data_IF_000511571694
#
_entry.id   IF_000511571694
#
_cell.length_a   1.000
_cell.length_b   1.000
_cell.length_c   1.000
_cell.angle_alpha   90.00
_cell.angle_beta   90.00
_cell.angle_gamma   90.00
#
_symmetry.space_group_name_H-M   'P 1'
#
loop_
_entity.id
_entity.type
_entity.pdbx_description
1 polymer ?
#
# COMPACT_ATOMS: atom_id res chain seq x y z
N UNK A 1 -28.93 26.62 -58.93
CA UNK A 1 -29.02 27.30 -57.42
C UNK A 1 -30.38 27.11 -56.58
N UNK A 2 -29.18 26.68 -55.06
CA UNK A 2 -28.25 27.75 -54.50
C UNK A 2 -28.54 26.64 -53.26
N UNK A 3 -27.54 26.07 -52.69
CA UNK A 3 -27.87 25.07 -51.54
C UNK A 3 -27.20 26.29 -50.55
N UNK A 4 -28.39 26.54 -49.70
CA UNK A 4 -28.35 27.75 -48.56
C UNK A 4 -27.67 26.39 -47.34
N UNK A 5 -26.64 26.77 -46.92
CA UNK A 5 -25.42 26.63 -46.22
C UNK A 5 -26.30 27.02 -44.55
N UNK A 6 -27.17 25.87 -43.79
CA UNK A 6 -27.77 26.03 -42.42
C UNK A 6 -26.29 26.56 -41.69
N UNK A 7 -26.16 27.98 -41.22
CA UNK A 7 -25.18 28.32 -40.07
C UNK A 7 -25.91 28.24 -38.81
N UNK A 8 -25.18 27.09 -38.25
CA UNK A 8 -25.53 26.92 -36.75
C UNK A 8 -26.09 27.91 -35.62
N UNK A 9 -26.68 27.92 -34.98
CA UNK A 9 -27.43 29.03 -34.00
C UNK A 9 -26.50 30.10 -33.50
N UNK A 10 -26.40 31.17 -33.54
CA UNK A 10 -25.53 32.22 -32.94
C UNK A 10 -25.46 31.70 -31.47
N UNK A 11 -26.32 31.37 -30.70
CA UNK A 11 -26.05 30.99 -29.28
C UNK A 11 -25.19 29.51 -29.28
N UNK A 12 -24.56 28.96 -30.08
CA UNK A 12 -23.47 27.68 -29.97
C UNK A 12 -22.16 28.44 -30.19
N UNK A 13 -21.80 29.60 -30.91
CA UNK A 13 -20.53 30.28 -30.92
C UNK A 13 -20.78 30.87 -29.53
N UNK A 14 -21.52 31.42 -28.90
CA UNK A 14 -21.26 32.11 -28.16
C UNK A 14 -20.94 31.42 -26.76
N UNK A 15 -21.05 30.31 -26.64
CA UNK A 15 -20.37 29.38 -25.21
C UNK A 15 -19.10 28.26 -26.03
N UNK A 16 -18.90 27.84 -27.41
CA UNK A 16 -17.78 27.13 -27.55
C UNK A 16 -16.52 28.00 -27.46
N UNK A 17 -16.53 29.36 -28.23
CA UNK A 17 -15.70 30.15 -28.34
C UNK A 17 -14.72 30.43 -26.38
N UNK A 18 -15.59 30.85 -25.68
CA UNK A 18 -14.79 31.27 -24.42
C UNK A 18 -14.49 29.72 -23.94
N UNK A 19 -14.91 28.31 -23.94
CA UNK A 19 -14.48 27.54 -23.41
C UNK A 19 -13.16 27.04 -24.09
N UNK A 20 -13.43 27.19 -25.47
CA UNK A 20 -11.63 26.96 -26.34
C UNK A 20 -11.19 27.89 -25.82
N UNK A 21 -11.21 29.42 -25.43
CA UNK A 21 -10.14 30.22 -25.49
C UNK A 21 -9.77 30.12 -23.89
N UNK A 22 -10.67 29.43 -22.59
CA UNK A 22 -10.27 29.23 -21.90
C UNK A 22 -8.95 27.83 -21.61
N UNK A 23 -9.54 26.92 -22.33
CA UNK A 23 -8.62 25.47 -22.97
C UNK A 23 -7.23 25.99 -23.77
N UNK A 24 -7.31 26.58 -24.47
CA UNK A 24 -6.28 27.46 -25.14
C UNK A 24 -4.96 27.92 -24.11
N UNK A 25 -5.88 28.84 -23.23
CA UNK A 25 -4.92 29.68 -22.30
C UNK A 25 -4.85 29.24 -21.05
N UNK A 26 -5.66 28.16 -20.85
CA UNK A 26 -4.81 26.43 -19.71
C UNK A 26 -3.77 26.34 -20.01
N UNK A 27 -3.50 25.92 -20.82
CA UNK A 27 -2.23 24.79 -21.77
C UNK A 27 -0.98 26.68 -21.54
N UNK A 28 -1.02 27.06 -21.95
CA UNK A 28 0.04 28.29 -21.65
C UNK A 28 0.23 28.48 -20.00
N UNK A 29 -0.80 29.04 -19.55
CA UNK A 29 -0.72 29.41 -18.27
C UNK A 29 -0.08 28.16 -17.22
N UNK A 30 -0.35 26.57 -17.66
CA UNK A 30 0.10 25.50 -17.30
C UNK A 30 1.91 26.21 -17.03
N UNK A 31 1.75 25.74 -18.68
CA UNK A 31 3.88 25.97 -18.83
C UNK A 31 3.94 26.88 -18.32
N UNK A 32 3.60 28.35 -18.05
CA UNK A 32 4.24 29.99 -17.89
C UNK A 32 4.31 29.62 -16.00
N UNK A 33 2.88 28.62 -15.39
CA UNK A 33 3.56 28.47 -14.00
C UNK A 33 4.88 27.66 -13.96
N UNK A 34 4.67 26.31 -14.60
CA UNK A 34 5.73 25.78 -14.18
C UNK A 34 7.31 26.08 -14.48
N UNK A 35 7.12 26.94 -15.44
CA UNK A 35 8.25 28.18 -15.45
C UNK A 35 8.43 29.19 -14.34
N UNK A 36 7.80 30.04 -14.10
CA UNK A 36 7.60 30.61 -12.88
C UNK A 36 8.24 30.07 -11.38
N UNK A 37 7.79 28.85 -11.35
CA UNK A 37 7.79 28.39 -9.86
C UNK A 37 9.50 28.20 -9.92
N UNK A 38 10.01 28.73 -9.26
CA UNK A 38 11.79 28.25 -8.90
C UNK A 38 11.58 27.12 -8.28
N UNK A 39 12.04 25.84 -8.64
CA UNK A 39 12.33 24.86 -7.97
C UNK A 39 13.49 24.91 -7.40
N UNK A 40 13.96 25.23 -6.36
CA UNK A 40 15.15 25.11 -5.46
C UNK A 40 15.04 23.99 -4.54
N UNK A 41 15.91 23.02 -5.43
CA UNK A 41 16.24 21.56 -5.19
C UNK A 41 16.31 21.86 -3.48
N UNK A 42 17.09 22.32 -2.73
CA UNK A 42 17.43 22.69 -1.38
C UNK A 42 15.79 22.86 -0.30
N UNK A 43 14.59 23.06 -1.06
CA UNK A 43 13.62 23.40 -0.49
C UNK A 43 12.51 22.31 -0.26
N UNK A 44 12.76 21.43 -1.39
CA UNK A 44 12.07 20.35 -1.45
C UNK A 44 12.28 19.26 -0.24
N UNK A 45 13.55 19.02 0.44
CA UNK A 45 13.54 18.69 0.79
C UNK A 45 12.79 18.89 2.42
N UNK A 46 13.04 20.25 2.48
CA UNK A 46 12.26 20.93 3.89
C UNK A 46 10.92 20.83 3.77
N UNK A 47 10.65 20.60 2.77
CA UNK A 47 9.14 20.72 2.28
C UNK A 47 8.73 19.18 2.37
N UNK A 48 8.91 18.47 2.61
CA UNK A 48 8.63 17.18 2.31
C UNK A 48 8.78 16.60 3.78
N UNK A 49 9.97 16.72 4.71
CA UNK A 49 9.95 16.87 6.19
C UNK A 49 8.62 17.44 6.50
N UNK A 50 8.52 18.89 6.39
CA UNK A 50 7.29 19.63 6.63
C UNK A 50 6.16 18.70 7.01
N UNK A 51 5.76 18.31 5.52
CA UNK A 51 4.69 17.26 4.98
C UNK A 51 4.81 16.33 6.32
N UNK A 52 5.88 15.22 5.92
CA UNK A 52 6.04 14.09 6.96
C UNK A 52 5.29 14.73 8.48
N UNK A 53 5.98 15.67 9.26
CA UNK A 53 5.74 15.96 10.74
C UNK A 53 4.38 16.60 10.57
N UNK A 54 3.69 17.11 9.64
CA UNK A 54 2.22 17.32 9.53
C UNK A 54 1.46 16.00 9.44
N UNK A 55 1.47 15.01 8.74
CA UNK A 55 1.39 13.79 8.86
C UNK A 55 1.48 12.86 10.12
N UNK A 56 2.76 13.40 10.63
CA UNK A 56 3.37 12.40 12.05
C UNK A 56 2.28 13.14 13.26
N UNK A 57 1.93 13.97 13.51
CA UNK A 57 0.50 14.76 14.14
C UNK A 57 -0.50 14.14 13.69
N UNK A 58 -0.55 14.29 12.37
CA UNK A 58 -1.79 13.45 12.07
C UNK A 58 -2.38 12.09 12.92
N UNK A 59 -1.64 10.95 12.11
CA UNK A 59 -1.73 9.88 12.67
C UNK A 59 -1.39 9.66 14.59
N UNK A 60 -0.85 10.58 15.32
CA UNK A 60 -0.84 10.62 16.70
C UNK A 60 -1.22 10.96 17.39
N UNK A 61 -2.62 11.79 16.74
CA UNK A 61 -4.32 12.27 17.05
C UNK A 61 -4.95 11.27 16.60
N UNK A 62 -4.89 10.67 16.01
CA UNK A 62 -5.76 9.13 15.30
C UNK A 62 -5.36 8.26 16.12
N UNK A 63 -4.26 8.05 16.78
CA UNK A 63 -3.87 6.44 17.64
C UNK A 63 -4.26 7.04 19.08
N UNK A 64 -4.47 8.24 19.50
CA UNK A 64 -4.89 9.06 20.55
C UNK A 64 -6.32 9.02 20.82
N UNK A 65 -7.32 8.91 19.94
CA UNK A 65 -8.68 9.08 19.35
C UNK A 65 -9.13 7.14 19.66
N UNK A 66 -8.27 6.78 18.84
CA UNK A 66 -8.47 5.15 19.49
C UNK A 66 -8.66 5.07 20.42
N UNK A 67 -7.03 4.90 21.73
CA UNK A 67 -7.48 4.50 22.59
C UNK A 67 -8.62 4.97 23.53
N UNK A 68 -8.57 6.66 23.32
CA UNK A 68 -9.59 7.12 24.07
C UNK A 68 -10.58 6.57 23.44
N UNK A 69 -11.36 6.02 22.95
CA UNK A 69 -12.58 6.11 22.41
C UNK A 69 -12.77 4.04 22.96
N UNK A 70 -11.81 3.27 22.83
CA UNK A 70 -11.51 1.94 23.51
C UNK A 70 -11.53 2.10 24.84
N UNK A 71 -10.95 3.24 25.52
CA UNK A 71 -11.58 3.28 27.15
C UNK A 71 -12.78 3.35 27.36
N UNK A 72 -13.62 4.17 26.66
CA UNK A 72 -15.08 4.52 26.72
C UNK A 72 -15.73 3.79 25.93
N UNK A 73 -15.40 2.39 25.72
CA UNK A 73 -16.35 1.64 25.19
C UNK A 73 -15.38 0.12 25.84
N UNK A 74 -16.63 -0.67 26.59
CA UNK A 74 -16.02 -1.90 26.85
C UNK A 74 -16.63 -3.27 26.50
N UNK A 75 -17.57 -2.91 25.74
CA UNK A 75 -18.44 -4.23 25.00
C UNK A 75 -17.89 -4.62 23.17
N UNK A 76 -16.31 -3.34 22.98
CA UNK A 76 -16.26 -3.23 21.71
C UNK A 76 -15.50 -4.76 21.40
N UNK A 77 -14.55 -5.56 21.76
CA UNK A 77 -13.39 -6.91 21.57
C UNK A 77 -13.90 -7.61 20.48
N UNK A 78 -15.10 -7.98 20.73
CA UNK A 78 -15.83 -9.23 20.04
C UNK A 78 -16.28 -8.98 18.61
N UNK A 79 -16.97 -7.56 18.62
CA UNK A 79 -17.62 -6.78 17.64
C UNK A 79 -16.58 -6.58 16.09
N UNK A 80 -15.85 -7.07 15.44
CA UNK A 80 -15.45 -6.77 14.75
C UNK A 80 -15.86 -6.05 12.81
N UNK A 81 -16.96 -6.03 12.85
CA UNK A 81 -17.99 -5.66 11.74
C UNK A 81 -19.27 -5.60 12.35
N UNK A 82 -19.85 -4.57 12.59
CA UNK A 82 -21.00 -4.17 13.90
C UNK A 82 -22.42 -4.76 12.51
N UNK A 83 -23.00 -5.76 12.93
CA UNK A 83 -24.41 -6.36 12.56
C UNK A 83 -24.99 -5.49 12.18
N UNK A 84 -26.10 -5.95 11.01
CA UNK A 84 -26.71 -4.81 9.84
C UNK A 84 -27.95 -4.99 11.28
N UNK A 85 -27.88 -4.34 12.93
CA UNK A 85 -29.31 -4.59 13.35
C UNK A 85 -30.14 -3.39 13.83
N UNK A 86 -31.27 -3.64 14.00
CA UNK A 86 -31.75 -2.15 14.38
C UNK A 86 -31.93 -1.89 15.63
N UNK A 87 -30.76 -1.77 16.39
CA UNK A 87 -30.22 -1.46 18.01
C UNK A 87 -29.70 -0.26 17.47
N UNK A 88 -29.15 0.64 16.42
CA UNK A 88 -28.18 1.64 16.04
C UNK A 88 -27.13 2.00 17.16
N UNK A 89 -26.86 0.87 17.89
CA UNK A 89 -25.93 0.88 19.29
C UNK A 89 -24.62 1.22 18.67
N UNK A 90 -24.23 0.60 17.95
CA UNK A 90 -23.08 1.12 17.65
C UNK A 90 -22.63 0.75 15.81
N UNK A 91 -22.57 2.03 15.08
CA UNK A 91 -21.71 1.28 13.48
C UNK A 91 -20.65 1.75 13.58
N UNK A 92 -19.69 1.22 13.82
CA UNK A 92 -18.34 0.75 13.73
C UNK A 92 -17.73 -0.34 12.90
N UNK A 93 -16.74 -0.49 12.32
CA UNK A 93 -16.07 -1.15 12.01
C UNK A 93 -14.60 -1.68 12.77
N UNK A 94 -13.74 -2.59 12.35
CA UNK A 94 -12.55 -2.65 12.62
C UNK A 94 -11.45 -1.25 12.64
N UNK A 95 -12.13 -1.31 10.64
CA UNK A 95 -11.10 0.55 10.05
C UNK A 95 -11.24 1.21 10.30
N UNK A 96 -12.59 1.48 11.17
CA UNK A 96 -13.03 2.72 11.54
C UNK A 96 -11.86 3.60 12.82
N UNK A 97 -11.78 2.16 13.25
CA UNK A 97 -10.32 2.11 14.91
C UNK A 97 -9.37 2.38 14.22
N UNK A 98 -8.90 1.97 13.10
CA UNK A 98 -7.81 2.01 12.72
C UNK A 98 -6.90 2.61 11.14
N UNK A 99 -8.16 4.16 10.81
CA UNK A 99 -7.77 4.52 9.59
C UNK A 99 -6.77 4.75 9.33
N UNK A 100 -6.00 5.15 7.84
CA UNK A 100 -4.91 5.09 7.63
C UNK A 100 -4.95 7.14 7.75
N UNK A 101 -4.13 7.54 8.61
CA UNK A 101 -3.99 8.64 8.77
C UNK A 101 -2.87 9.39 8.66
N UNK A 102 -1.95 8.76 8.10
CA UNK A 102 -0.01 9.49 7.59
C UNK A 102 -0.24 9.87 6.54
N UNK A 103 -0.96 11.27 5.95
CA UNK A 103 -0.60 11.50 4.34
C UNK A 103 0.77 11.68 3.98
N UNK A 104 0.68 10.81 2.61
CA UNK A 104 2.34 10.51 1.84
C UNK A 104 2.80 11.60 2.13
N UNK A 105 4.32 11.98 2.19
CA UNK A 105 4.41 13.43 1.81
C UNK A 105 4.93 13.22 0.25
N UNK A 106 4.70 12.44 -0.21
CA UNK A 106 5.22 12.11 -2.04
C UNK A 106 3.68 12.20 -2.48
N UNK A 107 4.35 11.67 -3.76
CA UNK A 107 2.77 11.36 -4.53
C UNK A 107 1.87 9.76 -4.29
N UNK A 108 0.51 9.93 -4.10
CA UNK A 108 0.22 8.75 -3.90
C UNK A 108 -0.08 8.24 -5.39
N UNK A 109 0.21 6.74 -5.71
CA UNK A 109 -0.31 5.86 -7.01
C UNK A 109 -0.47 4.76 -6.76
N UNK A 110 -2.13 4.09 -7.29
CA UNK A 110 -2.43 3.12 -7.63
C UNK A 110 -1.69 2.73 -8.34
N UNK A 111 -1.44 1.45 -8.54
CA UNK A 111 -0.47 0.43 -9.37
C UNK A 111 -1.10 -1.00 -9.78
N UNK A 112 -1.13 -1.70 -10.91
CA UNK A 112 -1.78 -2.81 -10.96
C UNK A 112 -3.05 -2.71 -11.38
N UNK A 113 -3.39 -4.17 -11.82
CA UNK A 113 -4.91 -3.63 -12.75
C UNK A 113 -6.26 -2.98 -11.90
N UNK A 114 -7.20 -2.84 -12.90
CA UNK A 114 -8.66 -2.16 -11.97
C UNK A 114 -9.08 -3.64 -10.93
N UNK A 115 -10.00 -2.87 -9.84
CA UNK A 115 -10.11 -3.67 -9.12
C UNK A 115 -9.46 -4.24 -8.22
N UNK A 116 -9.80 -5.48 -7.58
CA UNK A 116 -9.00 -6.15 -6.54
C UNK A 116 -7.30 -6.79 -7.75
N UNK A 117 -6.69 -6.83 -6.29
CA UNK A 117 -5.46 -6.89 -6.63
C UNK A 117 -4.38 -5.98 -7.40
N UNK A 118 -4.87 -4.60 -7.35
CA UNK A 118 -4.17 -3.38 -7.15
C UNK A 118 -3.56 -2.79 -6.23
N UNK A 119 -2.38 -1.98 -5.76
CA UNK A 119 -2.03 -1.91 -4.88
C UNK A 119 -1.45 -0.34 -4.56
N UNK A 120 -1.80 0.48 -3.58
CA UNK A 120 -1.55 1.82 -3.32
C UNK A 120 0.35 2.13 -2.95
N UNK A 121 0.78 2.67 -3.66
CA UNK A 121 1.90 3.23 -4.63
C UNK A 121 2.56 4.95 -3.17
N UNK A 122 3.06 5.11 -2.04
CA UNK A 122 3.65 6.27 -1.68
C UNK A 122 5.06 5.89 -1.90
N UNK A 123 4.67 7.18 -2.65
CA UNK A 123 6.17 7.76 -3.59
C UNK A 123 6.57 7.05 -4.29
N UNK A 124 5.53 6.56 -5.25
CA UNK A 124 6.30 6.14 -6.91
C UNK A 124 6.57 6.76 -7.69
N UNK A 125 7.12 7.94 -8.07
CA UNK A 125 8.08 9.11 -8.62
C UNK A 125 9.68 8.36 -8.20
N UNK A 126 9.14 8.51 -6.45
CA UNK A 126 10.71 7.93 -6.05
C UNK A 126 11.48 6.92 -6.72
N UNK A 127 10.51 5.82 -6.78
CA UNK A 127 11.15 4.27 -7.65
C UNK A 127 11.76 4.85 -8.56
N UNK A 128 10.66 5.42 -9.45
CA UNK A 128 10.47 6.00 -10.88
C UNK A 128 12.28 6.30 -11.05
N UNK A 129 12.21 7.90 -10.29
CA UNK A 129 13.39 8.73 -10.27
C UNK A 129 14.84 8.00 -9.76
N UNK A 130 15.02 6.58 -9.37
CA UNK A 130 15.65 5.92 -8.24
C UNK A 130 17.13 5.96 -9.39
N UNK A 131 18.14 6.48 -9.00
CA UNK A 131 19.56 5.78 -9.60
C UNK A 131 20.39 5.34 -8.30
N UNK A 132 20.92 3.90 -8.68
CA UNK A 132 21.72 3.36 -8.16
C UNK A 132 21.72 1.81 -8.12
N UNK A 133 21.53 1.04 -6.70
CA UNK A 133 21.53 -0.33 -6.63
C UNK A 133 20.47 -0.58 -7.35
N UNK A 134 20.13 -2.16 -7.82
CA UNK A 134 18.43 -2.36 -8.55
C UNK A 134 17.86 -2.54 -6.66
N UNK A 135 16.88 -2.14 -7.37
CA UNK A 135 15.22 -2.17 -6.57
C UNK A 135 15.09 -3.39 -6.44
N UNK A 136 15.08 -3.80 -4.61
CA UNK A 136 14.27 -5.22 -4.16
C UNK A 136 12.87 -5.22 -4.10
N UNK A 137 12.04 -5.99 -4.95
CA UNK A 137 10.95 -5.94 -4.60
C UNK A 137 10.35 -7.57 -4.07
N UNK A 138 9.66 -7.92 -3.09
CA UNK A 138 9.48 -8.54 -2.30
C UNK A 138 7.81 -9.09 -2.46
N UNK A 139 7.44 -10.12 -3.44
CA UNK A 139 5.74 -10.25 -3.61
C UNK A 139 5.18 -11.28 -3.33
N UNK A 140 4.75 -11.52 -1.95
CA UNK A 140 4.14 -12.48 -0.81
C UNK A 140 2.78 -12.78 -1.43
N UNK A 141 2.32 -13.96 -1.86
CA UNK A 141 0.61 -14.02 -2.58
C UNK A 141 0.85 -13.83 -3.83
N UNK A 142 1.60 -14.42 -4.90
CA UNK A 142 1.33 -13.77 -6.77
C UNK A 142 0.19 -14.03 -6.76
N UNK A 143 -0.65 -15.10 -6.76
CA UNK A 143 -1.67 -15.96 -7.14
C UNK A 143 -1.77 -15.99 -8.55
N UNK A 144 -2.95 -15.71 -9.56
CA UNK A 144 -3.51 -15.57 -10.47
C UNK A 144 -3.09 -14.66 -11.25
N UNK A 145 -2.63 -13.34 -10.56
CA UNK A 145 -2.19 -11.54 -11.34
C UNK A 145 -1.31 -11.36 -10.57
N UNK A 146 -0.52 -11.05 -11.69
CA UNK A 146 1.03 -10.79 -11.69
C UNK A 146 0.91 -8.92 -12.57
N UNK A 147 -0.34 -8.06 -12.27
CA UNK A 147 -0.32 -6.94 -12.53
C UNK A 147 0.12 -6.23 -12.27
N UNK A 148 0.66 -6.48 -11.06
CA UNK A 148 1.01 -4.95 -9.70
C UNK A 148 2.67 -5.05 -10.61
N UNK A 149 3.12 -6.68 -10.37
CA UNK A 149 4.73 -6.94 -10.62
C UNK A 149 4.91 -6.44 -12.25
N UNK A 150 4.06 -6.48 -13.09
CA UNK A 150 4.05 -5.98 -14.48
C UNK A 150 4.56 -4.37 -14.66
N UNK A 151 3.57 -3.78 -13.81
CA UNK A 151 3.20 -2.49 -13.95
C UNK A 151 4.59 -1.63 -13.49
N UNK A 152 5.23 -2.59 -12.22
CA UNK A 152 6.10 -1.94 -11.12
C UNK A 152 7.58 -1.80 -12.43
N UNK A 153 7.25 -3.20 -12.73
CA UNK A 153 8.86 -3.40 -13.45
C UNK A 153 8.70 -2.60 -14.58
N UNK A 154 7.90 -2.03 -15.42
CA UNK A 154 7.42 -1.25 -16.53
C UNK A 154 8.08 0.02 -16.20
N UNK A 155 7.35 0.85 -15.18
CA UNK A 155 7.86 1.77 -14.35
C UNK A 155 8.93 1.91 -14.03
N UNK A 156 9.68 1.15 -13.38
CA UNK A 156 11.12 1.13 -12.94
C UNK A 156 11.69 0.56 -13.18
N UNK A 157 12.83 1.11 -14.00
CA UNK A 157 13.95 -0.13 -15.16
C UNK A 157 14.89 -0.49 -14.41
N UNK A 158 14.91 -0.44 -12.76
CA UNK A 158 16.09 -0.46 -12.27
C UNK A 158 15.58 -1.83 -11.36
N UNK A 159 14.64 -2.01 -10.92
CA UNK A 159 13.81 -3.08 -10.45
C UNK A 159 13.87 -4.58 -10.82
N UNK A 160 13.78 -5.14 -9.78
CA UNK A 160 14.51 -6.86 -9.19
C UNK A 160 12.92 -7.58 -8.58
N UNK A 161 12.26 -7.94 -9.01
CA UNK A 161 10.99 -8.83 -8.55
C UNK A 161 11.28 -9.97 -7.91
N UNK A 162 10.80 -10.60 -6.62
CA UNK A 162 10.87 -12.08 -6.36
C UNK A 162 9.76 -12.08 -5.63
N UNK A 163 8.88 -13.50 -6.30
CA UNK A 163 7.65 -13.64 -6.02
C UNK A 163 7.67 -14.80 -5.59
N UNK A 164 6.81 -15.07 -4.49
CA UNK A 164 6.84 -16.20 -3.52
C UNK A 164 5.59 -16.87 -3.25
N UNK A 165 4.64 -18.25 -3.64
CA UNK A 165 3.32 -18.60 -4.04
C UNK A 165 3.88 -20.11 -3.94
N UNK A 166 3.10 -20.87 -2.91
CA UNK A 166 3.08 -22.59 -3.07
C UNK A 166 1.76 -22.75 -3.37
N UNK A 167 0.92 -22.07 -3.92
CA UNK A 167 -0.16 -22.17 -4.96
C UNK A 167 -0.49 -22.29 -6.09
N UNK A 168 0.82 -21.91 -6.59
CA UNK A 168 1.02 -21.64 -8.36
C UNK A 168 2.25 -21.93 -8.51
N UNK A 169 2.25 -22.32 -10.04
CA UNK A 169 3.62 -22.95 -10.34
C UNK A 169 4.31 -22.07 -11.22
N UNK A 170 4.32 -20.31 -11.30
CA UNK A 170 4.68 -19.35 -11.53
C UNK A 170 3.87 -18.20 -11.28
N UNK A 171 4.53 -17.04 -12.27
CA UNK A 171 4.05 -15.67 -12.23
C UNK A 171 2.51 -15.93 -13.06
N UNK A 172 1.45 -15.51 -12.77
CA UNK A 172 0.23 -14.75 -12.82
C UNK A 172 0.34 -14.30 -14.48
N UNK A 173 -1.20 -13.68 -14.50
CA UNK A 173 -1.85 -12.80 -16.18
C UNK A 173 -1.48 -11.75 -15.64
N UNK A 174 -0.50 -11.00 -16.46
CA UNK A 174 0.20 -10.05 -16.38
C UNK A 174 1.77 -9.79 -16.54
N UNK A 175 2.10 -10.63 -16.18
CA UNK A 175 4.17 -10.60 -16.30
C UNK A 175 4.42 -11.43 -17.84
N UNK A 176 4.61 -10.47 -18.37
CA UNK A 176 5.66 -10.28 -19.87
C UNK A 176 7.05 -11.62 -19.53
N UNK A 177 6.78 -12.14 -20.68
CA UNK A 177 8.46 -12.70 -20.52
C UNK A 177 9.45 -11.77 -21.22
N UNK A 178 9.08 -10.78 -21.50
CA UNK A 178 10.74 -9.43 -21.67
C UNK A 178 11.16 -9.57 -20.18
N UNK A 179 10.76 -9.60 -18.74
CA UNK A 179 11.13 -9.29 -17.73
C UNK A 179 12.08 -10.22 -17.10
N UNK A 180 12.11 -11.32 -17.57
CA UNK A 180 12.56 -13.05 -17.52
C UNK A 180 13.90 -12.81 -16.52
N UNK A 181 14.71 -11.70 -16.96
CA UNK A 181 15.97 -11.36 -16.10
C UNK A 181 15.70 -10.31 -14.82
N UNK A 182 14.78 -9.62 -14.66
CA UNK A 182 14.36 -8.98 -13.59
C UNK A 182 13.36 -9.40 -12.46
N UNK A 183 12.98 -10.70 -12.59
CA UNK A 183 12.05 -11.36 -12.05
C UNK A 183 12.53 -13.01 -11.59
N UNK A 184 12.11 -13.36 -10.36
CA UNK A 184 12.60 -14.47 -9.85
C UNK A 184 11.27 -14.94 -9.13
N UNK A 185 10.97 -16.23 -9.59
CA UNK A 185 9.50 -16.98 -9.08
C UNK A 185 9.96 -17.74 -8.34
N UNK A 186 9.83 -18.84 -6.84
CA UNK A 186 9.54 -19.51 -5.82
C UNK A 186 8.47 -19.99 -5.68
N UNK A 187 8.68 -21.70 -5.67
CA UNK A 187 7.33 -22.23 -5.38
C UNK A 187 7.15 -22.23 -4.03
N UNK A 188 7.40 -21.43 -2.69
CA UNK A 188 7.51 -21.49 -1.66
C UNK A 188 6.59 -20.66 -0.25
N UNK A 189 6.01 -21.35 0.40
CA UNK A 189 5.17 -20.01 0.91
C UNK A 189 5.90 -19.19 2.16
N UNK A 190 5.53 -17.84 2.46
CA UNK A 190 5.69 -17.42 3.47
C UNK A 190 5.35 -17.85 4.53
N UNK A 191 6.17 -17.40 6.17
CA UNK A 191 5.47 -17.80 7.31
C UNK A 191 6.18 -17.09 8.20
N UNK A 192 5.33 -17.05 9.33
CA UNK A 192 6.36 -16.69 10.87
C UNK A 192 7.77 -17.74 11.79
N UNK A 193 7.61 -18.60 10.40
CA UNK A 193 8.79 -19.97 11.14
C UNK A 193 9.40 -20.53 9.83
N UNK A 194 10.47 -21.30 9.46
CA UNK A 194 10.83 -22.40 8.44
C UNK A 194 10.36 -23.76 8.78
N UNK A 195 9.56 -24.21 8.06
CA UNK A 195 9.38 -25.57 8.14
C UNK A 195 9.13 -25.99 6.62
N UNK A 196 8.78 -27.51 6.58
CA UNK A 196 9.12 -27.95 5.15
C UNK A 196 7.19 -28.75 5.82
N UNK A 197 6.23 -28.45 4.80
CA UNK A 197 5.61 -29.45 4.74
C UNK A 197 5.27 -30.83 4.24
N UNK A 198 5.06 -31.77 5.17
CA UNK A 198 5.49 -33.30 5.55
C UNK A 198 4.37 -33.92 3.75
N UNK A 199 3.34 -33.62 3.53
CA UNK A 199 2.42 -33.88 3.05
C UNK A 199 2.60 -34.23 1.37
N UNK A 200 3.28 -32.62 0.88
CA UNK A 200 3.58 -32.21 -0.83
C UNK A 200 5.14 -31.49 -0.29
N UNK A 201 5.60 -31.33 0.12
CA UNK A 201 7.51 -31.10 0.27
C UNK A 201 7.12 -29.95 0.10
N UNK A 202 6.05 -28.40 0.51
CA UNK A 202 6.08 -26.92 0.03
C UNK A 202 6.81 -26.76 1.45
N UNK A 203 8.08 -25.52 1.17
CA UNK A 203 8.67 -25.31 1.69
C UNK A 203 7.99 -23.61 2.46
N UNK A 204 7.73 -23.49 3.58
CA UNK A 204 7.21 -22.51 4.70
C UNK A 204 8.62 -21.93 5.21
N UNK A 205 8.93 -20.68 4.52
CA UNK A 205 9.96 -19.62 4.83
C UNK A 205 9.73 -18.16 5.42
N UNK A 206 10.67 -18.05 6.93
CA UNK A 206 10.86 -17.02 7.47
C UNK A 206 10.77 -15.52 6.59
N UNK A 207 10.97 -14.33 6.41
CA UNK A 207 11.17 -13.25 5.23
C UNK A 207 12.63 -13.25 5.48
N UNK A 208 12.87 -13.31 6.82
CA UNK A 208 14.96 -12.96 7.48
C UNK A 208 15.21 -14.67 6.60
N UNK A 209 14.61 -15.46 6.40
CA UNK A 209 15.41 -16.77 5.62
C UNK A 209 15.28 -16.34 4.12
N UNK A 210 14.22 -15.94 3.66
CA UNK A 210 14.29 -15.55 2.23
C UNK A 210 15.67 -14.34 1.94
N UNK A 211 15.70 -13.45 2.95
CA UNK A 211 16.26 -12.03 2.55
C UNK A 211 18.07 -12.99 2.88
N UNK A 212 17.96 -13.95 3.61
CA UNK A 212 19.45 -15.10 3.96
C UNK A 212 19.75 -15.62 2.31
N UNK A 213 18.66 -16.49 2.23
CA UNK A 213 18.57 -17.40 0.67
C UNK A 213 18.95 -16.53 -0.50
N UNK A 214 18.79 -15.10 -0.92
CA UNK A 214 18.59 -14.39 -2.44
C UNK A 214 20.02 -13.46 -1.64
N UNK A 215 20.92 -13.15 -0.26
CA UNK A 215 21.95 -12.51 -0.02
C UNK A 215 21.28 -11.42 0.05
N UNK A 216 19.98 -10.53 0.53
CA UNK A 216 19.03 -9.45 0.76
C UNK A 216 19.50 -9.15 2.04
N UNK A 217 20.18 -7.90 1.64
CA UNK A 217 20.15 -7.04 3.37
C UNK A 217 19.23 -5.99 3.44
N UNK A 218 18.70 -5.60 2.38
CA UNK A 218 17.45 -4.72 2.82
C UNK A 218 16.53 -4.91 1.41
N UNK A 219 15.12 -4.76 1.83
CA UNK A 219 14.01 -5.25 0.16
C UNK A 219 13.37 -3.06 0.56
N UNK A 220 12.93 -3.18 -0.60
CA UNK A 220 12.57 -1.70 -1.04
C UNK A 220 11.22 -1.64 -0.86
N UNK A 221 10.63 -2.61 -1.38
CA UNK A 221 8.97 -2.62 -1.29
C UNK A 221 8.87 -4.58 -1.14
N UNK A 222 7.44 -4.71 -0.42
CA UNK A 222 7.05 -5.84 0.38
C UNK A 222 5.70 -5.63 -0.04
N UNK A 223 4.97 -6.35 -1.16
CA UNK A 223 3.52 -7.16 -1.44
C UNK A 223 3.31 -8.33 -1.01
N UNK A 224 1.97 -7.93 0.23
CA UNK A 224 1.76 -8.82 0.93
C UNK A 224 0.49 -9.40 0.62
N UNK A 225 -0.29 -10.20 0.36
CA UNK A 225 -1.73 -10.97 0.53
C UNK A 225 -1.39 -12.32 0.39
N UNK A 226 -1.59 -12.62 1.55
CA UNK A 226 -1.67 -14.68 1.95
C UNK A 226 -2.34 -15.02 2.98
N UNK A 227 -3.68 -14.52 2.30
CA UNK A 227 -4.71 -15.21 3.27
C UNK A 227 -5.34 -15.55 4.47
N UNK A 228 -4.51 -14.22 5.09
CA UNK A 228 -4.80 -14.31 6.69
C UNK A 228 -3.84 -14.74 7.27
N UNK A 229 -2.22 -14.93 6.70
CA UNK A 229 -1.30 -15.39 7.31
C UNK A 229 -0.33 -13.81 7.69
N UNK A 230 -0.78 -12.75 7.15
CA UNK A 230 -0.18 -11.76 7.28
C UNK A 230 0.23 -11.59 8.64
N UNK A 231 -0.82 -12.08 9.49
CA UNK A 231 -0.86 -11.72 11.29
C UNK A 231 0.50 -12.41 12.06
N UNK A 232 0.98 -13.65 12.00
CA UNK A 232 1.85 -14.22 12.23
C UNK A 232 3.27 -14.50 11.59
N UNK A 233 2.98 -13.96 10.25
CA UNK A 233 4.29 -13.98 9.35
C UNK A 233 4.54 -12.18 9.95
N UNK A 234 3.92 -11.28 10.04
CA UNK A 234 4.63 -9.79 10.31
C UNK A 234 4.94 -9.93 11.74
N UNK A 235 3.94 -10.22 12.62
CA UNK A 235 4.40 -10.65 14.22
C UNK A 235 5.76 -10.91 14.03
N UNK A 236 6.05 -11.89 14.01
CA UNK A 236 7.64 -12.89 13.91
C UNK A 236 8.63 -12.23 13.14
N UNK A 237 8.21 -11.54 12.12
CA UNK A 237 9.19 -10.89 11.24
C UNK A 237 9.73 -9.38 12.26
N UNK A 238 8.73 -8.77 12.81
CA UNK A 238 8.52 -7.33 13.32
C UNK A 238 9.36 -7.60 14.84
N UNK A 239 8.49 -8.48 15.50
CA UNK A 239 9.44 -8.66 17.09
C UNK A 239 10.73 -8.64 17.29
N UNK A 240 11.41 -8.61 15.93
CA UNK A 240 13.34 -8.58 15.91
C UNK A 240 13.34 -7.62 16.23
N UNK A 241 12.52 -6.44 15.64
CA UNK A 241 13.17 -4.99 15.79
C UNK A 241 12.65 -4.28 16.61
N UNK A 242 13.41 -2.85 17.00
CA UNK A 242 13.32 -2.05 17.73
C UNK A 242 13.23 -0.66 17.67
N UNK A 243 12.52 0.17 17.78
CA UNK A 243 12.78 1.21 17.71
C UNK A 243 13.46 2.13 18.77
N UNK A 244 14.84 2.58 18.88
CA UNK A 244 16.22 2.38 19.86
C UNK A 244 15.51 3.88 20.67
N UNK A 245 15.02 3.37 21.91
CA UNK A 245 15.04 4.33 22.88
C UNK A 245 16.30 4.97 23.84
N UNK A 246 17.06 5.76 23.10
CA UNK A 246 18.61 5.78 23.72
C UNK A 246 18.23 5.71 25.36
N UNK A 247 19.96 5.03 25.12
CA UNK A 247 21.21 5.88 26.15
C UNK A 247 22.60 5.02 25.25
N UNK A 248 21.95 4.14 24.58
CA UNK A 248 23.22 3.20 23.81
C UNK A 248 22.55 3.57 22.37
N UNK A 249 21.69 3.60 22.12
CA UNK A 249 21.13 4.13 20.62
C UNK A 249 21.06 2.94 19.66
N UNK A 250 20.82 1.66 19.58
CA UNK A 250 21.02 0.69 18.42
C UNK A 250 19.91 -0.16 18.89
N UNK A 251 19.06 0.82 17.87
CA UNK A 251 17.52 -0.16 17.70
C UNK A 251 17.89 -0.24 16.52
N UNK A 252 17.53 -1.55 16.16
CA UNK A 252 17.97 -2.88 14.56
C UNK A 252 16.68 -2.13 13.64
N UNK A 253 16.99 -0.88 12.42
CA UNK A 253 15.86 -0.95 11.80
C UNK A 253 15.31 -2.07 11.11
N UNK A 254 13.88 -1.78 10.76
CA UNK A 254 13.54 -2.50 9.66
C UNK A 254 14.04 -2.80 8.76
N UNK A 255 14.36 -3.63 7.77
CA UNK A 255 15.33 -3.64 6.64
C UNK A 255 14.65 -3.79 5.60
N UNK A 256 13.20 -2.79 5.60
CA UNK A 256 12.55 -2.90 4.58
C UNK A 256 11.92 -1.31 4.24
N UNK A 257 12.10 -1.03 2.94
CA UNK A 257 11.82 0.33 3.03
C UNK A 257 9.59 0.92 2.83
N UNK A 258 8.63 -0.07 2.65
CA UNK A 258 7.90 0.36 2.13
C UNK A 258 6.69 -1.24 2.08
N UNK A 259 5.71 -1.07 3.06
CA UNK A 259 5.09 -2.16 2.92
C UNK A 259 4.01 -2.43 2.17
N UNK A 260 3.47 -2.66 1.49
CA UNK A 260 1.41 -2.58 0.70
C UNK A 260 1.16 -4.08 1.08
N UNK A 261 0.17 -4.39 1.95
CA UNK A 261 -0.17 -5.47 2.66
C UNK A 261 -1.94 -5.72 2.13
N UNK A 262 -2.50 -6.68 2.21
CA UNK A 262 -4.27 -6.98 2.09
C UNK A 262 -4.65 -7.57 3.52
N UNK A 263 -4.73 -6.70 4.38
CA UNK A 263 -4.91 -7.93 5.33
C UNK A 263 -6.20 -8.19 5.40
N UNK A 264 -6.34 -9.88 5.56
CA UNK A 264 -7.37 -10.48 5.83
C UNK A 264 -7.64 -10.82 7.19
N UNK A 265 -9.07 -10.06 7.51
CA UNK A 265 -9.59 -10.37 8.83
C UNK A 265 -10.76 -11.10 8.55
N UNK A 266 -10.78 -12.48 9.42
CA UNK A 266 -11.73 -13.58 8.85
C UNK A 266 -12.93 -13.48 9.93
N UNK A 267 -14.18 -13.68 9.67
CA UNK A 267 -15.38 -13.66 11.10
C UNK A 267 -14.89 -13.95 12.01
N UNK A 268 -14.27 -14.70 12.23
CA UNK A 268 -13.51 -15.79 13.62
C UNK A 268 -12.17 -15.23 13.99
N UNK A 269 -11.58 -14.03 13.37
CA UNK A 269 -11.20 -12.81 13.65
C UNK A 269 -9.83 -12.82 14.77
N UNK A 270 -8.87 -12.11 14.98
CA UNK A 270 -8.60 -11.61 16.33
C UNK A 270 -9.76 -10.96 16.90
N UNK A 271 -9.46 -10.74 18.39
CA UNK A 271 -10.58 -9.58 18.98
C UNK A 271 -9.92 -8.16 18.77
N UNK A 272 -10.38 -7.19 18.50
CA UNK A 272 -9.93 -5.74 18.43
C UNK A 272 -9.00 -5.44 19.25
N UNK A 273 -8.60 -6.03 20.70
CA UNK A 273 -7.87 -5.64 21.19
C UNK A 273 -6.40 -6.46 20.92
N UNK A 274 -6.15 -7.47 19.84
CA UNK A 274 -5.36 -8.69 19.90
C UNK A 274 -5.09 -7.92 18.47
N UNK A 275 -5.88 -6.95 17.23
CA UNK A 275 -5.41 -6.62 15.97
C UNK A 275 -4.75 -5.25 16.70
N UNK A 276 -5.58 -4.52 18.11
CA UNK A 276 -4.71 -3.52 17.86
C UNK A 276 -3.08 -3.73 18.60
N UNK A 277 -2.81 -4.50 19.27
CA UNK A 277 -1.48 -5.31 19.55
C UNK A 277 -0.68 -5.46 17.98
N UNK A 278 -1.17 -6.25 17.69
CA UNK A 278 -0.39 -6.32 16.14
C UNK A 278 -0.15 -5.02 15.40
N UNK A 279 -1.62 -4.45 15.34
CA UNK A 279 -1.18 -3.10 14.50
C UNK A 279 -0.04 -2.17 15.11
N UNK A 280 0.17 -1.73 16.38
CA UNK A 280 0.69 -0.89 17.44
C UNK A 280 1.85 -1.30 16.79
N UNK A 281 2.20 -2.73 16.82
CA UNK A 281 3.62 -3.04 16.60
C UNK A 281 4.16 -2.75 15.50
N UNK A 282 3.33 -2.92 14.20
CA UNK A 282 3.82 -2.52 13.17
C UNK A 282 4.17 -0.83 13.31
N UNK A 283 3.24 -0.13 13.97
CA UNK A 283 3.26 1.51 14.20
C UNK A 283 4.58 1.39 14.88
N UNK A 284 5.08 0.66 16.16
CA UNK A 284 5.89 1.18 16.84
C UNK A 284 7.53 0.69 16.37
N UNK A 285 8.11 0.09 15.07
CA UNK A 285 9.02 -0.31 14.02
C UNK A 285 8.84 0.86 13.24
N UNK A 286 8.05 1.75 13.16
CA UNK A 286 8.28 3.07 12.34
C UNK A 286 7.58 3.23 11.02
N UNK A 287 6.72 2.10 10.92
CA UNK A 287 5.94 1.85 9.58
C UNK A 287 4.23 3.13 9.79
N UNK A 288 3.60 3.64 9.12
CA UNK A 288 2.35 4.37 9.43
C UNK A 288 1.34 3.59 8.36
N UNK A 289 0.10 3.98 8.42
CA UNK A 289 -0.93 3.49 7.30
C UNK A 289 -0.86 4.74 6.79
N UNK A 290 -0.82 4.61 5.36
CA UNK A 290 -1.05 5.83 4.14
C UNK A 290 -2.30 5.49 3.54
N UNK A 291 -2.58 4.39 3.08
CA UNK A 291 -3.54 4.53 2.34
C UNK A 291 -4.57 3.27 2.69
N UNK A 292 -5.72 3.34 2.95
CA UNK A 292 -6.69 2.04 2.66
C UNK A 292 -7.80 2.16 1.83
N UNK A 293 -7.57 0.58 1.30
CA UNK A 293 -8.41 0.25 0.22
C UNK A 293 -9.17 -0.65 0.60
N UNK A 294 -10.67 -0.80 1.08
CA UNK A 294 -11.78 -1.89 1.36
C UNK A 294 -11.78 -2.65 -0.26
N UNK A 295 -11.72 -4.30 0.02
CA UNK A 295 -12.21 -4.93 -0.69
C UNK A 295 -13.66 -4.75 -1.17
N UNK A 296 -14.15 -4.02 -2.10
CA UNK A 296 -15.42 -3.66 -2.19
C UNK A 296 -16.12 -4.90 -2.80
N UNK A 297 -15.48 -5.86 -3.60
CA UNK A 297 -15.99 -7.64 -3.90
C UNK A 297 -16.44 -8.42 -2.78
N UNK A 298 -15.48 -8.49 -1.64
CA UNK A 298 -16.02 -8.83 -0.24
C UNK A 298 -16.84 -8.50 -0.01
N UNK A 299 -17.66 -7.31 -0.05
CA UNK A 299 -18.51 -6.54 0.43
C UNK A 299 -19.39 -6.80 0.02
N UNK A 300 -19.72 -6.42 -1.87
CA UNK A 300 -21.01 -6.37 -2.93
C UNK A 300 -21.15 -7.99 -3.34
N UNK A 301 -20.17 -8.81 -3.17
CA UNK A 301 -20.51 -10.16 -3.73
C UNK A 301 -19.66 -11.27 -2.73
N UNK A 302 -19.46 -11.04 -1.76
CA UNK A 302 -19.24 -11.76 -0.82
C UNK A 302 -20.16 -11.50 0.54
N UNK A 303 -19.64 -12.05 1.81
CA UNK A 303 -20.77 -12.21 2.75
C UNK A 303 -21.17 -10.58 3.14
N UNK A 304 -20.56 -9.96 2.74
CA UNK A 304 -21.65 -8.45 2.63
C UNK A 304 -20.41 -7.96 3.72
N UNK A 305 -19.05 -8.31 4.19
CA UNK A 305 -18.07 -7.66 5.50
C UNK A 305 -17.44 -6.91 5.06
N UNK A 306 -16.38 -6.01 4.89
CA UNK A 306 -15.22 -5.62 4.57
C UNK A 306 -13.83 -6.15 5.62
N UNK A 307 -14.23 -7.87 4.59
CA UNK A 307 -13.03 -8.34 5.79
C UNK A 307 -11.70 -8.18 5.35
N UNK A 308 -11.15 -7.94 4.13
CA UNK A 308 -10.19 -7.15 3.46
C UNK A 308 -9.77 -5.61 3.54
N UNK A 309 -8.92 -5.51 3.50
CA UNK A 309 -8.33 -3.74 3.27
C UNK A 309 -7.02 -3.85 2.94
N UNK A 310 -6.35 -3.57 1.96
CA UNK A 310 -5.32 -2.94 0.80
C UNK A 310 -4.52 -1.50 1.86
N UNK A 311 -3.38 -1.94 3.00
CA UNK A 311 -2.70 -0.63 3.53
C UNK A 311 -1.37 -0.74 3.48
N UNK A 312 -1.27 0.42 3.20
CA UNK A 312 0.17 0.79 2.32
C UNK A 312 0.90 1.73 3.45
N UNK A 313 2.53 1.59 3.56
CA UNK A 313 3.21 2.66 4.47
C UNK A 313 3.97 3.53 3.80
N UNK A 314 4.56 4.35 4.30
CA UNK A 314 5.33 5.28 3.99
C UNK A 314 6.35 4.95 3.34
N UNK A 315 7.39 5.29 2.13
CA UNK A 315 8.59 5.26 1.51
C UNK A 315 9.72 5.26 2.63
N UNK A 316 10.36 4.42 3.48
CA UNK A 316 11.42 4.68 3.58
C UNK A 316 12.66 4.49 2.89
N UNK A 317 13.28 5.26 2.62
CA UNK A 317 14.91 5.67 1.70
C UNK A 317 15.72 4.85 2.73
N UNK A 318 16.57 3.71 2.14
CA UNK A 318 17.75 3.50 2.87
C UNK A 318 19.10 4.36 2.82
#
# INVERSE_FOLDING_TARGET
MSSKARWPPLGVLLFVLPVAVLYLLTSDLDKKWKASTPTRDGDRNADDLARAALSEASWLRSVQRRHEWMEKNSDYDATLFSPRDDSFRFWYTLWDLFPATYTCPWDVQRIGRLGDGGKWICGMSRYEGHVGRPLRVYSFGVGGDSSFEEEFLDRVPGAQVWGFDDSVDGWGRGLRNRYANRTHFSKTAVAGEDFLDQSDGTRFLSIKSLMREFGHEYVDLVKMDIEGDEFPTLEAFLKEFRVGDGENGEGEEVPMGQIVVEIHVPDKGPRISQFREWWERIEEVGFRPVMGEANLLAVTVGDGKPCCVEVSSPLRES
#
